data_IF_687973191871
#
_entry.id   IF_687973191871
#
_cell.length_a   1.000
_cell.length_b   1.000
_cell.length_c   1.000
_cell.angle_alpha   90.00
_cell.angle_beta   90.00
_cell.angle_gamma   90.00
#
_symmetry.space_group_name_H-M   'P 1'
#
loop_
_entity.id
_entity.type
_entity.pdbx_description
1 polymer ?
#
# COMPACT_ATOMS: atom_id res chain seq x y z
N UNK A 1 -26.56 -3.14 -2.63
CA UNK A 1 -26.20 -3.84 -1.21
C UNK A 1 -24.44 -2.21 -1.31
N UNK A 2 -24.56 -1.47 -0.13
CA UNK A 2 -23.43 -0.75 0.01
C UNK A 2 -22.51 -1.15 0.25
N UNK A 3 -20.96 -0.55 -0.05
CA UNK A 3 -20.00 -0.88 0.61
C UNK A 3 -19.83 -0.82 2.26
N UNK A 4 -20.67 0.05 2.70
CA UNK A 4 -20.66 0.14 3.97
C UNK A 4 -21.44 -1.00 4.77
N UNK A 5 -22.43 -1.68 4.38
CA UNK A 5 -23.23 -3.00 4.55
C UNK A 5 -22.35 -3.98 4.67
N UNK A 6 -21.73 -4.20 3.10
CA UNK A 6 -20.66 -5.12 2.97
C UNK A 6 -20.21 -5.45 4.21
N UNK A 7 -18.99 -4.21 4.30
CA UNK A 7 -18.04 -4.07 5.57
C UNK A 7 -18.73 -4.61 6.58
N UNK A 8 -19.56 -3.83 7.04
CA UNK A 8 -20.28 -4.20 8.36
C UNK A 8 -20.31 -5.53 8.99
N UNK A 9 -21.29 -6.20 7.82
CA UNK A 9 -21.71 -7.64 7.95
C UNK A 9 -20.61 -8.42 7.98
N UNK A 10 -19.23 -8.31 7.21
CA UNK A 10 -18.23 -9.24 7.51
C UNK A 10 -17.36 -8.66 8.95
N UNK A 11 -17.26 -7.55 9.25
CA UNK A 11 -16.93 -7.10 10.62
C UNK A 11 -17.68 -7.31 11.49
N UNK A 12 -19.02 -8.32 11.41
CA UNK A 12 -19.80 -9.15 12.26
C UNK A 12 -20.06 -10.07 12.38
N UNK A 13 -18.56 -11.05 11.12
CA UNK A 13 -18.70 -12.35 11.44
C UNK A 13 -16.93 -12.58 11.86
N UNK A 14 -16.14 -11.24 12.24
CA UNK A 14 -14.80 -11.19 12.81
C UNK A 14 -14.20 -12.19 13.55
N UNK A 15 -15.12 -13.58 14.18
CA UNK A 15 -14.53 -14.30 15.10
C UNK A 15 -14.27 -15.64 13.90
N UNK A 16 -14.83 -15.58 12.70
CA UNK A 16 -14.56 -16.94 11.82
C UNK A 16 -13.03 -17.01 11.28
N UNK A 17 -12.31 -17.34 10.74
CA UNK A 17 -11.23 -17.34 9.96
C UNK A 17 -10.65 -16.30 9.59
N UNK A 18 -9.62 -15.41 10.15
CA UNK A 18 -9.19 -14.05 9.77
C UNK A 18 -8.91 -14.03 8.55
N UNK A 19 -8.22 -14.75 8.06
CA UNK A 19 -7.76 -15.25 6.46
C UNK A 19 -9.04 -14.80 5.13
N UNK A 20 -10.14 -15.62 5.42
CA UNK A 20 -11.42 -15.77 4.74
C UNK A 20 -11.62 -14.29 4.80
N UNK A 21 -12.04 -13.45 5.86
CA UNK A 21 -13.16 -12.54 6.52
C UNK A 21 -11.84 -11.52 5.47
N UNK A 22 -10.56 -11.06 5.84
CA UNK A 22 -9.59 -10.36 5.04
C UNK A 22 -9.84 -10.32 4.00
N UNK A 23 -9.96 -11.47 2.79
CA UNK A 23 -9.81 -11.62 1.58
C UNK A 23 -11.06 -11.27 0.68
N UNK A 24 -12.19 -11.20 1.48
CA UNK A 24 -13.50 -10.93 1.61
C UNK A 24 -13.13 -9.28 1.19
N UNK A 25 -12.97 -8.94 2.33
CA UNK A 25 -13.26 -7.64 2.99
C UNK A 25 -12.45 -6.52 2.08
N UNK A 26 -10.72 -7.16 1.58
CA UNK A 26 -10.17 -7.30 0.72
C UNK A 26 -10.82 -6.94 -1.40
N UNK A 27 -11.72 -7.72 -1.80
CA UNK A 27 -12.68 -8.05 -2.37
C UNK A 27 -13.78 -6.96 -2.53
N UNK A 28 -14.32 -6.54 -1.32
CA UNK A 28 -15.18 -5.83 -0.87
C UNK A 28 -14.61 -4.13 -1.55
N UNK A 29 -13.79 -3.85 -1.14
CA UNK A 29 -12.92 -2.88 -1.34
C UNK A 29 -12.93 -2.17 -2.98
N UNK A 30 -11.95 -3.20 -3.68
CA UNK A 30 -11.79 -3.39 -4.48
C UNK A 30 -12.71 -3.76 -5.55
N UNK A 31 -13.83 -4.13 -5.00
CA UNK A 31 -14.79 -4.06 -5.85
C UNK A 31 -15.88 -2.79 -6.34
N UNK A 32 -16.12 -2.41 -4.79
CA UNK A 32 -16.51 -0.78 -5.21
C UNK A 32 -15.99 0.31 -5.84
N UNK A 33 -14.42 -0.26 -5.65
CA UNK A 33 -13.84 0.60 -6.85
C UNK A 33 -13.49 0.17 -8.32
N UNK A 34 -13.36 -0.70 -8.78
CA UNK A 34 -13.36 -1.17 -10.08
C UNK A 34 -14.41 -2.33 -10.36
N UNK A 35 -15.23 -2.22 -9.99
CA UNK A 35 -16.30 -3.60 -10.25
C UNK A 35 -17.41 -2.82 -11.07
N UNK A 36 -18.40 -3.58 -11.40
CA UNK A 36 -19.73 -3.17 -12.99
C UNK A 36 -20.51 -2.01 -12.14
N UNK A 37 -20.50 -1.93 -10.96
CA UNK A 37 -20.98 -1.23 -9.98
C UNK A 37 -20.91 0.32 -9.39
N UNK A 38 -19.22 0.14 -9.46
CA UNK A 38 -18.42 1.09 -8.88
C UNK A 38 -19.00 2.59 -10.14
N UNK A 39 -19.19 3.87 -9.19
CA UNK A 39 -19.82 5.15 -9.41
C UNK A 39 -18.86 5.03 -10.99
N UNK A 40 -19.91 5.91 -11.94
CA UNK A 40 -19.49 5.82 -13.22
C UNK A 40 -18.28 7.05 -12.81
N UNK A 41 -17.55 6.96 -13.99
CA UNK A 41 -16.18 8.00 -14.34
C UNK A 41 -16.61 9.42 -14.11
N UNK A 42 -16.34 9.69 -12.90
CA UNK A 42 -16.62 10.84 -12.24
C UNK A 42 -15.46 11.38 -11.19
N UNK A 43 -14.98 12.80 -11.29
CA UNK A 43 -13.30 13.30 -11.01
C UNK A 43 -13.39 13.26 -9.41
N UNK A 44 -14.34 12.60 -8.59
CA UNK A 44 -14.73 12.35 -7.05
C UNK A 44 -14.57 10.81 -6.11
N UNK A 45 -13.68 9.98 -7.48
CA UNK A 45 -14.74 8.34 -6.94
C UNK A 45 -13.44 7.95 -6.07
N UNK A 46 -12.08 9.14 -5.53
CA UNK A 46 -11.30 8.35 -4.98
C UNK A 46 -11.90 9.16 -3.05
N UNK A 47 -12.03 10.37 -3.18
CA UNK A 47 -12.83 11.00 -1.93
C UNK A 47 -14.13 10.51 -1.78
N UNK A 48 -15.10 9.87 -2.35
CA UNK A 48 -16.04 9.21 -2.56
C UNK A 48 -15.79 8.48 -1.48
N UNK A 49 -14.98 6.63 -1.83
CA UNK A 49 -14.69 5.94 -1.04
C UNK A 49 -13.80 6.01 -0.37
N UNK A 50 -12.98 7.11 -0.02
CA UNK A 50 -12.28 7.99 1.21
C UNK A 50 -13.07 7.71 2.26
N UNK A 51 -13.91 8.49 1.75
CA UNK A 51 -15.15 9.36 2.81
C UNK A 51 -16.20 8.08 3.50
N UNK A 52 -16.39 7.26 2.48
CA UNK A 52 -17.35 6.07 2.96
C UNK A 52 -16.45 5.15 3.85
N UNK A 53 -14.94 5.14 3.32
CA UNK A 53 -13.93 4.33 4.43
C UNK A 53 -14.14 4.95 5.68
N UNK A 54 -14.14 5.91 5.59
CA UNK A 54 -13.71 6.88 6.78
C UNK A 54 -14.83 6.85 7.82
N UNK A 55 -16.18 7.27 7.09
CA UNK A 55 -17.39 7.20 7.94
C UNK A 55 -17.54 5.41 8.26
N UNK A 56 -17.60 5.09 8.05
CA UNK A 56 -17.80 2.85 8.19
C UNK A 56 -16.64 2.68 9.43
N UNK A 57 -15.29 3.33 8.66
CA UNK A 57 -14.74 2.56 10.31
C UNK A 57 -14.54 3.16 11.51
N UNK A 58 -15.02 4.79 11.33
CA UNK A 58 -15.70 5.10 12.63
C UNK A 58 -16.74 4.50 13.42
N UNK A 59 -18.00 3.89 12.29
CA UNK A 59 -18.69 3.04 13.27
C UNK A 59 -18.47 2.04 13.36
N UNK A 60 -17.39 1.13 12.80
CA UNK A 60 -16.83 -0.24 13.57
C UNK A 60 -16.08 -0.13 14.70
N UNK A 61 -14.90 0.88 14.85
CA UNK A 61 -14.17 0.81 16.29
C UNK A 61 -14.64 1.74 16.91
N UNK A 62 -16.01 2.17 16.85
CA UNK A 62 -16.80 2.95 18.04
C UNK A 62 -17.58 1.10 18.60
N UNK A 63 -18.22 0.51 17.80
CA UNK A 63 -18.53 -1.09 18.05
C UNK A 63 -17.29 -1.88 18.81
N UNK A 64 -16.65 -1.75 18.39
CA UNK A 64 -15.00 -2.74 19.04
C UNK A 64 -13.96 -2.54 18.26
N UNK A 65 -13.30 -1.57 19.32
CA UNK A 65 -11.85 -1.37 18.61
C UNK A 65 -10.72 -2.05 18.18
N UNK A 66 -10.71 -3.20 19.32
CA UNK A 66 -9.26 -3.59 19.22
C UNK A 66 -9.89 -4.94 18.08
N UNK A 67 -11.38 -5.46 17.65
CA UNK A 67 -11.16 -6.23 16.75
C UNK A 67 -10.89 -5.41 15.63
N UNK A 68 -11.27 -4.22 15.58
CA UNK A 68 -11.15 -3.32 14.38
C UNK A 68 -9.78 -3.26 13.79
N UNK A 69 -8.97 -2.57 14.33
CA UNK A 69 -8.11 -2.02 14.31
C UNK A 69 -7.10 -3.68 14.04
N UNK A 70 -7.73 -4.98 14.46
CA UNK A 70 -6.67 -6.10 14.10
C UNK A 70 -7.36 -6.15 12.93
N UNK A 71 -8.15 -6.11 12.34
CA UNK A 71 -9.26 -6.83 11.19
C UNK A 71 -8.63 -5.57 9.88
N UNK A 72 -8.54 -4.57 10.11
CA UNK A 72 -7.97 -3.42 9.57
C UNK A 72 -6.61 -3.82 8.98
N UNK A 73 -5.96 -3.69 9.99
CA UNK A 73 -4.49 -4.03 9.69
C UNK A 73 -3.70 -4.68 9.10
N UNK A 74 -4.75 -5.90 9.10
CA UNK A 74 -4.62 -7.68 7.64
C UNK A 74 -4.63 -7.41 6.42
N UNK A 75 -6.11 -6.23 6.54
CA UNK A 75 -6.20 -6.08 5.16
C UNK A 75 -6.30 -4.85 5.04
N UNK A 76 -5.52 -4.04 5.34
CA UNK A 76 -4.14 -2.92 4.61
C UNK A 76 -2.73 -3.55 4.26
N UNK A 77 -2.47 -4.45 4.95
CA UNK A 77 -1.42 -5.52 4.42
C UNK A 77 -1.34 -6.06 3.35
N UNK A 78 -2.43 -6.85 3.23
CA UNK A 78 -3.25 -7.95 1.77
C UNK A 78 -3.42 -6.66 1.09
N UNK A 79 -3.52 -5.46 1.15
CA UNK A 79 -3.69 -4.06 -0.02
C UNK A 79 -2.64 -3.82 -0.72
N UNK A 80 -1.59 -3.70 0.70
CA UNK A 80 -0.49 -2.73 0.39
C UNK A 80 0.43 -3.76 -1.18
N UNK A 81 0.65 -5.19 -0.24
CA UNK A 81 1.48 -5.87 -1.18
C UNK A 81 1.17 -6.13 -2.94
N UNK A 82 2.44 -5.53 -3.23
CA UNK A 82 2.31 -5.93 -4.96
C UNK A 82 2.50 -7.06 -5.20
N UNK A 83 0.77 -7.63 -5.78
CA UNK A 83 0.13 -8.81 -6.63
C UNK A 83 1.69 -8.70 -7.38
N UNK A 84 2.58 -9.74 -7.28
CA UNK A 84 3.33 -10.50 -8.62
C UNK A 84 2.06 -10.92 -9.54
N UNK A 85 2.29 -10.66 -10.89
CA UNK A 85 1.10 -10.86 -11.53
C UNK A 85 0.68 -12.47 -11.58
N UNK A 86 -0.27 -12.97 -10.80
CA UNK A 86 -0.66 -14.35 -10.87
C UNK A 86 -0.27 -15.00 -12.42
N UNK A 87 0.67 -15.75 -11.58
CA UNK A 87 0.76 -17.23 -11.66
C UNK A 87 -0.84 -17.89 -11.68
N UNK A 88 -1.95 -17.91 -12.54
CA UNK A 88 -2.99 -18.75 -12.66
C UNK A 88 -2.20 -20.22 -12.13
N UNK A 89 -2.25 -20.66 -11.04
CA UNK A 89 -2.22 -22.39 -10.55
C UNK A 89 -3.63 -22.95 -11.50
N UNK A 90 -3.70 -22.77 -12.70
CA UNK A 90 -4.39 -23.73 -13.56
C UNK A 90 -3.71 -25.02 -12.80
N UNK A 91 -3.95 -25.32 -11.41
CA UNK A 91 -3.99 -26.92 -11.69
C UNK A 91 -4.82 -27.70 -11.86
N UNK A 92 -5.34 -28.36 -12.85
CA UNK A 92 -5.73 -29.10 -13.47
C UNK A 92 -4.86 -30.33 -13.62
N UNK A 93 -4.87 -31.25 -12.90
CA UNK A 93 -4.41 -32.79 -12.59
C UNK A 93 -4.89 -33.77 -14.25
N UNK A 94 -3.93 -34.38 -15.13
CA UNK A 94 -4.11 -35.12 -16.04
C UNK A 94 -2.77 -35.59 -16.67
N UNK A 95 -1.81 -36.22 -15.63
CA UNK A 95 -2.03 -37.83 -16.18
C UNK A 95 -0.44 -38.31 -17.33
N UNK A 96 0.04 -38.80 -17.51
CA UNK A 96 1.05 -39.56 -18.07
C UNK A 96 1.07 -39.16 -19.82
N UNK A 97 1.92 -39.32 -20.40
CA UNK A 97 3.11 -40.38 -20.38
C UNK A 97 3.90 -40.43 -21.39
N UNK A 98 5.39 -40.93 -21.53
CA UNK A 98 6.21 -41.13 -22.01
C UNK A 98 6.74 -39.93 -23.74
N UNK A 99 7.84 -39.75 -23.49
CA UNK A 99 8.51 -40.09 -24.60
C UNK A 99 8.52 -39.97 -26.45
N UNK A 100 9.19 -39.38 -27.09
CA UNK A 100 9.98 -39.59 -28.31
C UNK A 100 10.39 -38.12 -29.25
N UNK A 101 11.85 -38.66 -29.55
CA UNK A 101 11.85 -37.55 -30.61
C UNK A 101 11.59 -37.78 -32.19
N UNK A 102 12.19 -37.15 -32.99
CA UNK A 102 11.92 -37.22 -34.61
C UNK A 102 10.58 -36.73 -35.59
N UNK A 103 10.95 -35.60 -36.16
CA UNK A 103 10.91 -35.01 -37.26
C UNK A 103 9.56 -34.56 -38.13
N UNK A 104 9.66 -33.28 -38.93
CA UNK A 104 9.20 -33.72 -40.34
C UNK A 104 7.65 -32.92 -40.08
N UNK A 105 7.45 -31.82 -40.82
CA UNK A 105 6.38 -31.17 -41.86
C UNK A 105 5.19 -31.82 -42.28
N UNK A 106 4.14 -30.94 -41.85
CA UNK A 106 3.18 -31.43 -42.53
C UNK A 106 2.07 -29.73 -41.87
N UNK A 107 1.83 -29.07 -42.63
CA UNK A 107 0.96 -27.39 -43.12
C UNK A 107 -0.45 -28.26 -42.91
N UNK A 108 -1.21 -27.92 -41.90
CA UNK A 108 -3.16 -27.09 -41.84
C UNK A 108 -3.40 -26.39 -41.10
N UNK A 109 -3.94 -25.23 -41.49
CA UNK A 109 -4.91 -24.82 -40.98
C UNK A 109 -4.33 -23.60 -39.23
N UNK A 110 -3.81 -22.93 -39.68
CA UNK A 110 -4.09 -21.07 -38.79
C UNK A 110 -5.65 -21.43 -38.44
N UNK A 111 -6.14 -21.49 -37.32
CA UNK A 111 -7.09 -21.24 -36.67
C UNK A 111 -6.27 -20.24 -35.85
N UNK A 112 -7.23 -19.04 -36.18
CA UNK A 112 -7.01 -17.84 -35.12
C UNK A 112 -7.08 -18.41 -33.82
N UNK A 113 -6.43 -18.65 -32.91
CA UNK A 113 -6.35 -18.48 -31.75
C UNK A 113 -6.55 -17.26 -30.85
N UNK A 114 -7.65 -16.99 -30.62
CA UNK A 114 -7.94 -15.78 -29.64
C UNK A 114 -6.90 -15.96 -28.75
N UNK A 115 -6.10 -14.75 -29.21
CA UNK A 115 -4.94 -14.04 -28.13
C UNK A 115 -5.98 -12.97 -27.04
N UNK A 116 -6.38 -13.80 -25.70
CA UNK A 116 -6.56 -13.88 -24.50
C UNK A 116 -5.61 -12.57 -24.08
N UNK A 117 -6.58 -11.15 -24.24
CA UNK A 117 -5.77 -10.19 -23.84
C UNK A 117 -5.38 -10.59 -22.64
N UNK A 118 -4.34 -10.91 -21.60
CA UNK A 118 -3.80 -10.99 -20.56
C UNK A 118 -4.25 -9.36 -19.97
N UNK A 119 -5.78 -9.32 -19.04
CA UNK A 119 -6.62 -8.64 -18.52
C UNK A 119 -5.27 -7.76 -17.51
N UNK A 120 -4.64 -7.08 -17.67
CA UNK A 120 -3.87 -6.51 -16.64
C UNK A 120 -4.23 -6.34 -15.23
N UNK A 121 -4.60 -7.21 -14.35
CA UNK A 121 -5.34 -7.12 -12.91
C UNK A 121 -4.81 -5.69 -12.90
N UNK A 122 -5.68 -5.09 -11.79
CA UNK A 122 -5.97 -3.52 -11.04
C UNK A 122 -4.72 -3.32 -10.20
N UNK A 123 -4.55 -2.54 -10.14
CA UNK A 123 -3.70 -2.38 -8.96
C UNK A 123 -4.26 -2.17 -7.77
N UNK A 124 -4.01 -3.35 -6.16
CA UNK A 124 -4.18 -2.82 -5.43
C UNK A 124 -3.51 -1.69 -4.72
N UNK A 125 -2.35 -1.06 -5.00
CA UNK A 125 -1.70 0.28 -3.86
C UNK A 125 -2.11 1.57 -3.73
N UNK A 126 -3.12 1.66 -5.37
CA UNK A 126 -3.92 3.20 -4.66
C UNK A 126 -4.90 2.76 -3.73
N UNK A 127 -5.71 1.27 -3.56
CA UNK A 127 -6.67 1.37 -2.38
C UNK A 127 -6.13 1.29 -1.31
N UNK A 128 -5.34 0.95 -0.98
CA UNK A 128 -4.03 1.10 0.03
C UNK A 128 -4.03 1.91 0.75
N UNK A 129 -3.99 3.37 -0.28
CA UNK A 129 -3.76 4.60 0.31
C UNK A 129 -5.05 5.35 0.45
N UNK A 130 -6.34 4.77 -0.01
CA UNK A 130 -7.59 5.22 0.24
C UNK A 130 -7.69 4.87 2.05
N UNK A 131 -7.26 3.41 2.26
CA UNK A 131 -7.24 3.18 3.58
C UNK A 131 -6.64 3.63 4.44
N UNK A 132 -4.89 3.48 4.16
CA UNK A 132 -4.25 5.00 4.72
C UNK A 132 -4.89 5.85 5.28
N UNK A 133 -5.69 6.89 4.43
CA UNK A 133 -5.95 7.95 4.07
C UNK A 133 -7.41 7.84 5.43
N UNK A 134 -8.28 7.29 5.37
CA UNK A 134 -9.21 6.99 5.66
C UNK A 134 -9.11 6.80 7.41
N UNK A 135 -7.75 5.85 7.56
CA UNK A 135 -7.42 5.60 9.02
C UNK A 135 -6.46 6.71 9.75
N UNK A 136 -6.54 7.51 8.62
CA UNK A 136 -5.45 8.94 9.39
C UNK A 136 -6.50 9.87 9.97
N UNK A 137 -7.99 9.82 8.99
CA UNK A 137 -9.08 10.61 9.62
C UNK A 137 -9.50 10.11 11.39
N UNK A 138 -9.69 9.10 11.55
CA UNK A 138 -9.58 8.42 12.51
C UNK A 138 -8.55 8.62 13.89
N UNK A 139 -7.88 8.96 13.74
CA UNK A 139 -6.60 8.75 14.43
C UNK A 139 -6.46 10.22 14.98
N UNK A 140 -7.00 10.98 14.00
CA UNK A 140 -6.80 12.81 13.99
C UNK A 140 -8.10 13.22 15.08
N UNK A 141 -8.56 12.18 15.11
CA UNK A 141 -10.46 13.05 16.06
C UNK A 141 -9.97 11.84 17.20
N UNK A 142 -9.26 10.67 17.53
CA UNK A 142 -8.98 10.08 18.54
C UNK A 142 -7.35 9.72 19.07
N UNK A 143 -7.37 9.89 20.17
CA UNK A 143 -5.72 10.32 20.59
C UNK A 143 -5.20 9.07 20.60
N UNK A 144 -4.04 8.64 19.57
CA UNK A 144 -2.90 7.37 19.30
C UNK A 144 -4.00 5.92 19.16
N UNK A 145 -3.64 5.22 17.93
CA UNK A 145 -4.33 4.04 17.52
C UNK A 145 -3.10 2.97 18.13
N UNK A 146 -2.31 3.21 18.54
CA UNK A 146 -1.31 2.12 19.34
C UNK A 146 -1.84 1.26 19.90
N UNK A 147 -2.72 2.12 21.37
CA UNK A 147 -3.26 1.16 21.75
C UNK A 147 -4.31 0.28 21.73
N UNK A 148 -4.67 0.24 20.70
CA UNK A 148 -5.74 -1.16 20.21
C UNK A 148 -5.12 -2.19 19.19
N UNK A 149 -3.98 -2.10 18.83
CA UNK A 149 -3.04 -3.05 17.63
C UNK A 149 -2.31 -3.93 19.09
N UNK A 150 -2.48 -5.38 19.16
CA UNK A 150 -2.63 -6.03 19.53
C UNK A 150 -0.88 -6.44 19.25
N UNK A 151 -0.20 -7.13 20.13
CA UNK A 151 1.56 -7.19 19.46
C UNK A 151 1.32 -8.40 18.77
N UNK A 152 0.61 -8.83 18.55
CA UNK A 152 0.73 -10.15 16.82
C UNK A 152 1.00 -9.34 16.17
N UNK A 153 -0.73 -8.08 15.98
CA UNK A 153 -0.37 -7.47 14.21
C UNK A 153 0.51 -6.29 14.53
N UNK A 154 0.77 -5.95 15.41
CA UNK A 154 2.29 -4.91 15.61
C UNK A 154 3.58 -5.54 15.21
N UNK A 155 3.73 -6.69 15.38
CA UNK A 155 5.12 -7.68 14.62
C UNK A 155 4.93 -7.61 13.24
N UNK A 156 3.37 -7.75 12.74
CA UNK A 156 3.49 -7.88 11.24
C UNK A 156 3.33 -6.30 10.77
N UNK A 157 3.20 -5.81 11.45
CA UNK A 157 3.48 -4.49 10.59
C UNK A 157 4.71 -4.30 10.64
N UNK A 158 5.68 -3.95 11.85
CA UNK A 158 7.20 -3.82 11.62
C UNK A 158 7.47 -4.25 10.75
N UNK A 159 7.45 -5.96 10.68
CA UNK A 159 7.79 -6.75 9.62
C UNK A 159 8.16 -6.45 8.63
N UNK A 160 6.62 -6.06 8.45
CA UNK A 160 6.23 -5.34 6.71
C UNK A 160 6.84 -4.27 6.12
N UNK A 161 7.11 -3.51 7.05
CA UNK A 161 7.41 -2.08 7.29
C UNK A 161 9.04 -2.69 6.48
N UNK A 162 9.88 -3.15 7.36
CA UNK A 162 11.16 -3.34 7.33
C UNK A 162 11.33 -3.65 6.24
N UNK A 163 10.40 -5.21 5.48
CA UNK A 163 10.45 -5.73 4.16
C UNK A 163 10.45 -4.39 3.28
N UNK A 164 9.54 -4.07 3.55
CA UNK A 164 8.65 -2.58 2.28
C UNK A 164 9.98 -1.77 2.23
N UNK A 165 10.43 -1.16 3.11
CA UNK A 165 11.75 -0.31 3.11
C UNK A 165 13.09 -0.85 2.65
N UNK A 166 13.18 -2.25 2.61
CA UNK A 166 14.22 -3.05 1.35
C UNK A 166 14.25 -3.30 0.37
N UNK A 167 12.79 -3.86 -0.06
CA UNK A 167 11.95 -4.30 -1.16
C UNK A 167 11.30 -3.32 -1.71
N UNK A 168 11.77 -2.51 -2.74
CA UNK A 168 10.35 -1.48 -3.89
C UNK A 168 9.79 -2.63 -4.43
N UNK A 169 9.92 -3.66 -4.61
CA UNK A 169 9.29 -5.09 -5.45
C UNK A 169 8.04 -5.34 -4.37
N UNK A 170 8.42 -5.21 -3.25
CA UNK A 170 7.01 -5.94 -2.35
C UNK A 170 5.82 -5.28 -2.30
N UNK A 171 6.74 -3.70 -2.02
CA UNK A 171 4.84 -3.12 -2.27
C UNK A 171 5.75 -1.52 -2.28
N UNK A 172 4.97 -0.92 -2.65
CA UNK A 172 5.32 0.73 -3.01
C UNK A 172 5.58 1.37 -1.99
N UNK A 173 7.18 1.39 -1.84
CA UNK A 173 8.04 2.19 -0.77
C UNK A 173 7.31 3.64 -0.38
N UNK A 174 6.43 4.50 -1.19
CA UNK A 174 5.43 5.73 -0.86
C UNK A 174 4.66 5.21 1.00
N UNK A 175 3.97 4.40 0.19
CA UNK A 175 2.88 3.70 0.67
C UNK A 175 3.64 2.87 2.54
N UNK A 176 4.66 2.49 2.52
CA UNK A 176 5.23 2.23 3.24
C UNK A 176 5.57 3.21 4.39
N UNK A 177 6.10 4.63 4.12
CA UNK A 177 6.36 5.49 4.31
C UNK A 177 4.73 6.01 5.06
N UNK A 178 3.76 6.26 4.17
CA UNK A 178 2.25 6.39 5.40
C UNK A 178 2.17 5.38 6.32
N UNK A 179 2.61 4.66 6.06
CA UNK A 179 2.10 3.40 6.79
C UNK A 179 3.43 3.78 8.49
N UNK A 180 4.57 3.81 8.22
CA UNK A 180 5.49 4.33 9.11
C UNK A 180 5.06 5.34 10.24
N UNK A 181 4.48 6.24 9.15
CA UNK A 181 3.63 7.38 10.25
C UNK A 181 2.90 7.12 10.88
N UNK A 182 0.96 6.28 9.98
CA UNK A 182 0.33 6.31 10.50
C UNK A 182 0.47 5.83 11.86
N UNK A 183 1.24 4.10 12.05
CA UNK A 183 1.37 3.63 12.99
C UNK A 183 2.39 3.80 13.59
N UNK A 184 3.39 5.15 13.81
CA UNK A 184 4.54 5.59 14.55
C UNK A 184 5.33 4.38 14.92
N UNK A 185 5.71 4.18 13.51
CA UNK A 185 7.05 2.67 13.39
C UNK A 185 8.13 3.36 13.22
N UNK A 186 8.71 3.40 14.02
CA UNK A 186 10.49 4.39 14.13
C UNK A 186 11.45 3.26 15.25
N UNK A 187 10.98 2.06 15.54
CA UNK A 187 11.96 1.44 15.78
C UNK A 187 12.44 0.56 14.76
N UNK A 188 13.28 0.85 13.57
CA UNK A 188 13.79 0.07 12.31
C UNK A 188 15.28 0.98 12.27
N UNK A 189 15.86 -0.29 11.73
CA UNK A 189 17.51 -0.69 11.82
C UNK A 189 17.97 0.92 10.69
N UNK A 190 18.93 1.63 11.07
CA UNK A 190 19.30 2.66 10.14
C UNK A 190 19.50 2.69 9.19
N UNK A 191 20.41 1.33 8.88
CA UNK A 191 20.94 1.04 7.69
C UNK A 191 20.02 0.92 6.50
N UNK A 192 18.85 0.30 6.98
CA UNK A 192 17.50 -0.46 6.29
C UNK A 192 17.09 0.88 6.02
N UNK A 193 16.72 2.39 6.75
CA UNK A 193 16.21 3.59 6.42
C UNK A 193 16.80 4.92 5.62
N UNK A 194 17.98 4.34 5.71
CA UNK A 194 19.21 4.65 5.26
C UNK A 194 19.19 4.57 3.32
N UNK A 195 18.86 3.72 3.72
CA UNK A 195 19.08 2.46 2.04
C UNK A 195 17.59 3.38 1.55
N UNK A 196 16.46 2.81 2.06
CA UNK A 196 15.40 3.38 1.67
C UNK A 196 15.13 4.80 1.38
N UNK A 197 15.79 5.44 1.93
CA UNK A 197 16.12 7.33 1.61
C UNK A 197 17.03 7.37 0.38
N UNK A 198 17.81 6.77 0.32
CA UNK A 198 18.44 7.10 -1.07
C UNK A 198 17.63 6.44 -2.43
N UNK A 199 17.15 5.11 -2.12
CA UNK A 199 15.78 4.33 -2.90
C UNK A 199 15.38 5.83 -3.64
N UNK A 200 14.31 6.37 -2.57
CA UNK A 200 13.65 7.09 -2.69
C UNK A 200 14.41 8.71 -3.05
N UNK A 201 15.20 9.25 -3.00
CA UNK A 201 16.12 9.91 -3.67
C UNK A 201 15.91 9.33 -5.24
N UNK A 202 16.68 8.97 -5.28
CA UNK A 202 16.94 8.32 -7.32
C UNK A 202 15.49 7.93 -7.90
N UNK A 203 14.64 7.48 -7.42
CA UNK A 203 13.23 6.86 -7.62
C UNK A 203 12.44 8.72 -8.12
N UNK A 204 13.14 9.70 -7.14
CA UNK A 204 12.46 10.69 -7.42
C UNK A 204 11.23 11.27 -6.41
N UNK A 205 10.91 9.79 -5.49
CA UNK A 205 9.71 10.33 -4.54
C UNK A 205 9.61 10.89 -3.51
N UNK A 206 9.93 12.50 -3.60
CA UNK A 206 10.97 13.03 -2.94
C UNK A 206 9.81 13.49 -1.78
N UNK A 207 8.19 13.48 -1.74
CA UNK A 207 7.28 13.84 -0.57
C UNK A 207 7.60 12.77 0.23
N UNK A 208 7.82 11.71 -0.38
CA UNK A 208 7.92 10.52 0.92
C UNK A 208 9.24 10.33 1.34
N UNK A 209 10.10 10.48 0.75
CA UNK A 209 11.78 11.07 0.94
C UNK A 209 11.68 11.97 2.61
N UNK A 210 10.82 13.13 2.04
CA UNK A 210 11.11 14.23 3.12
C UNK A 210 9.81 13.34 4.42
N UNK A 211 8.86 12.88 4.59
CA UNK A 211 8.41 12.74 5.23
C UNK A 211 8.83 11.42 5.87
N UNK A 212 9.83 9.98 5.34
CA UNK A 212 10.85 9.49 5.61
C UNK A 212 12.06 10.12 6.98
N UNK A 213 12.66 11.32 6.65
CA UNK A 213 13.65 12.12 6.59
C UNK A 213 12.44 12.60 8.08
N UNK A 214 11.53 12.99 8.52
CA UNK A 214 11.19 13.58 9.78
C UNK A 214 10.64 12.65 10.29
N UNK A 215 10.08 11.50 9.86
CA UNK A 215 9.75 10.13 11.26
C UNK A 215 11.36 9.65 12.00
N UNK A 216 12.09 9.79 11.00
CA UNK A 216 13.73 9.22 11.46
C UNK A 216 14.47 10.22 11.73
N UNK A 217 14.50 11.21 12.29
CA UNK A 217 14.72 12.94 12.41
C UNK A 217 15.92 12.49 13.69
N UNK A 218 15.89 11.43 13.88
CA UNK A 218 16.73 11.30 14.96
C UNK A 218 18.20 10.66 14.79
N UNK A 219 18.29 10.36 13.12
CA UNK A 219 19.39 9.71 12.21
C UNK A 219 20.31 11.47 11.71
N UNK A 220 21.17 11.15 11.63
CA UNK A 220 22.01 12.22 10.99
C UNK A 220 22.16 12.20 9.18
N UNK A 221 21.49 12.94 8.62
CA UNK A 221 20.81 13.22 7.49
C UNK A 221 21.47 14.29 6.42
N UNK A 222 22.18 13.37 5.58
CA UNK A 222 23.42 14.46 4.34
C UNK A 222 22.28 15.85 3.93
N UNK A 223 21.79 16.41 4.43
CA UNK A 223 20.47 17.04 3.77
C UNK A 223 21.31 18.56 2.44
N UNK A 224 22.43 18.58 2.89
CA UNK A 224 23.24 19.22 1.56
C UNK A 224 23.10 18.54 0.32
N UNK A 225 23.77 17.30 0.56
CA UNK A 225 23.91 16.46 -0.73
C UNK A 225 22.35 15.99 -1.03
N UNK A 226 21.66 15.87 -0.74
CA UNK A 226 20.10 15.61 -0.71
C UNK A 226 19.51 16.46 -2.00
N UNK A 227 19.64 18.08 -1.38
CA UNK A 227 19.36 19.30 -2.16
C UNK A 227 20.14 19.42 -3.63
N UNK A 228 21.63 18.99 -3.36
CA UNK A 228 22.33 19.07 -4.66
C UNK A 228 22.10 18.25 -5.56
N UNK A 229 21.33 16.43 -5.19
CA UNK A 229 20.80 16.15 -6.01
C UNK A 229 19.71 16.46 -6.50
N UNK A 230 19.00 16.61 -5.52
CA UNK A 230 17.06 17.08 -6.16
C UNK A 230 17.41 18.52 -7.07
N UNK A 231 18.31 19.23 -7.21
CA UNK A 231 18.35 21.03 -7.93
C UNK A 231 19.61 20.58 -9.39
N UNK A 232 20.62 19.65 -8.88
CA UNK A 232 21.04 18.81 -10.21
C UNK A 232 19.98 17.72 -10.93
N UNK A 233 18.70 17.44 -10.86
CA UNK A 233 17.48 17.19 -11.59
C UNK A 233 16.40 18.51 -12.04
N UNK A 234 16.88 19.40 -11.89
CA UNK A 234 15.86 20.42 -11.66
C UNK A 234 14.79 20.24 -10.86
N UNK A 235 14.40 19.78 -9.66
CA UNK A 235 13.19 19.68 -8.94
C UNK A 235 13.19 20.90 -8.10
N UNK A 236 13.46 22.04 -8.13
CA UNK A 236 13.31 23.01 -7.54
C UNK A 236 12.48 23.06 -6.35
N UNK A 237 11.04 22.66 -6.52
CA UNK A 237 10.03 22.34 -5.30
C UNK A 237 10.54 21.56 -4.23
N UNK A 238 11.15 19.98 -4.92
CA UNK A 238 11.17 19.52 -4.31
C UNK A 238 12.51 19.89 -3.19
N UNK A 239 13.73 20.71 -3.43
CA UNK A 239 14.47 21.04 -2.70
C UNK A 239 13.80 22.06 -1.61
N UNK A 240 13.26 23.22 -2.29
CA UNK A 240 12.48 23.83 -1.18
C UNK A 240 12.01 23.39 -0.04
N UNK A 241 10.87 22.24 -0.30
CA UNK A 241 10.14 21.42 0.46
C UNK A 241 11.05 21.07 1.59
N UNK A 242 12.11 20.59 0.99
CA UNK A 242 13.39 20.11 1.97
C UNK A 242 13.83 21.03 3.28
N UNK A 243 14.52 22.09 2.19
CA UNK A 243 15.08 23.25 3.22
C UNK A 243 13.62 24.11 4.15
N UNK A 244 12.53 23.93 3.63
CA UNK A 244 11.60 24.56 4.38
C UNK A 244 11.04 23.17 5.80
N UNK A 245 11.31 22.34 5.60
CA UNK A 245 11.28 21.39 7.14
C UNK A 245 12.57 20.66 7.52
N UNK A 246 13.36 21.08 7.20
CA UNK A 246 14.57 20.91 8.02
C UNK A 246 15.77 22.09 7.95
N UNK A 247 15.15 23.12 6.96
CA UNK A 247 16.56 24.26 7.18
C UNK A 247 16.17 25.60 8.04
N UNK A 248 17.38 25.47 8.99
CA UNK A 248 17.57 26.32 10.06
C UNK A 248 16.69 27.76 9.69
N UNK A 249 16.14 28.54 10.69
CA UNK A 249 14.92 29.96 10.69
C UNK A 249 16.27 30.75 10.15
N UNK A 250 17.56 30.93 10.13
CA UNK A 250 18.49 32.01 9.31
C UNK A 250 18.38 31.72 8.17
N UNK A 251 18.31 30.23 7.52
CA UNK A 251 18.32 30.30 6.21
C UNK A 251 17.39 30.62 5.44
N UNK A 252 16.11 30.99 6.09
CA UNK A 252 14.71 31.45 5.54
C UNK A 252 14.70 33.00 5.03
N UNK A 253 15.79 33.72 5.68
CA UNK A 253 15.91 35.30 4.93
C UNK A 253 17.25 35.51 3.89
N UNK A 254 18.02 34.61 3.48
CA UNK A 254 18.51 35.10 2.41
C UNK A 254 18.73 34.22 0.84
N UNK A 255 17.27 33.93 0.76
CA UNK A 255 17.28 33.84 -0.73
C UNK A 255 16.60 35.05 -1.79
#
# INVERSE_FOLDING_TARGET
MSLEQQISELFAQRDELADSITGKWVSCIHDAFYGPYATERGSNKFLELETTLAHTFAGLSAIDAGAFWRLTVLVLLRLAQKTLGTETTDARIGKGDELDETDSNKATNLKKTHKKSKKKAQPNAPLAFMVVNALRTLTEEENSCGQFIQDQEKEMLEDFCVRGLQDSNFVDQKLVVEILDLFTITDVDAQIVQGAAQSLLVSKKYTALVKLLTIFNSLEWSFEAMIKTMTKCKDWAAAELLVRTFGSPEDKGNV
#
